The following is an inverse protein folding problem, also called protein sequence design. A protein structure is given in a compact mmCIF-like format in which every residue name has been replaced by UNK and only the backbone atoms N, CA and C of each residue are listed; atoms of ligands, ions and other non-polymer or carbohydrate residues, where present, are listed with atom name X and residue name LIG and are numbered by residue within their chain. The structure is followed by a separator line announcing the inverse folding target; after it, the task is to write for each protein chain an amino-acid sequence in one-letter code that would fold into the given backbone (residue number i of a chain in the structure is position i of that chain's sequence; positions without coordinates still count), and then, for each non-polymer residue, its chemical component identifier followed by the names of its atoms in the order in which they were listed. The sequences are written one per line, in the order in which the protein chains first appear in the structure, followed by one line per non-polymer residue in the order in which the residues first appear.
data_IF_824371384525
#
_entry.id   IF_824371384525
#
_cell.length_a   1.000
_cell.length_b   1.000
_cell.length_c   1.000
_cell.angle_alpha   90.00
_cell.angle_beta   90.00
_cell.angle_gamma   90.00
#
_symmetry.space_group_name_H-M   'P 1'
#
loop_
_entity.id
_entity.type
_entity.pdbx_description
1 polymer ?
#
# COMPACT_ATOMS: atom_id res chain seq x y z
N UNK A 1 -20.85 4.22 -2.54
CA UNK A 1 -21.30 2.90 -3.70
C UNK A 1 -20.17 3.46 -5.00
N UNK A 2 -18.93 2.37 -4.82
CA UNK A 2 -17.95 2.72 -5.96
C UNK A 2 -18.99 2.61 -6.94
N UNK A 3 -18.86 3.40 -8.79
CA UNK A 3 -19.78 3.21 -9.50
C UNK A 3 -18.51 3.93 -10.70
N UNK A 4 -19.17 3.56 -11.87
CA UNK A 4 -18.53 3.33 -13.25
C UNK A 4 -17.45 4.63 -13.42
N UNK A 5 -16.31 4.97 -13.28
CA UNK A 5 -15.96 6.41 -13.39
C UNK A 5 -14.08 6.14 -13.45
N UNK A 6 -14.30 7.20 -12.18
CA UNK A 6 -12.32 7.46 -12.12
C UNK A 6 -12.06 6.85 -10.43
N UNK A 7 -12.58 6.45 -10.32
CA UNK A 7 -12.93 5.88 -8.69
C UNK A 7 -12.86 4.55 -9.25
N UNK A 8 -13.08 3.67 -9.98
CA UNK A 8 -12.51 2.34 -10.34
C UNK A 8 -10.90 1.96 -10.76
N UNK A 9 -10.76 3.27 -11.94
CA UNK A 9 -9.47 3.69 -12.64
C UNK A 9 -9.26 4.79 -12.56
N UNK A 10 -8.30 4.86 -11.69
CA UNK A 10 -8.17 6.80 -10.97
C UNK A 10 -7.08 7.74 -11.95
N UNK A 11 -7.04 6.29 -13.03
CA UNK A 11 -6.48 7.58 -14.18
C UNK A 11 -4.54 7.91 -14.12
N UNK A 12 -4.76 8.77 -14.96
CA UNK A 12 -3.37 9.69 -14.54
C UNK A 12 -2.92 10.08 -12.72
N UNK A 13 -4.14 10.24 -11.98
CA UNK A 13 -4.00 10.69 -11.09
C UNK A 13 -3.49 9.16 -10.04
N UNK A 14 -2.15 9.06 -9.65
CA UNK A 14 -1.42 7.83 -8.83
C UNK A 14 -2.94 7.94 -7.35
N UNK A 15 -3.75 7.78 -7.21
CA UNK A 15 -4.26 7.18 -5.69
C UNK A 15 -4.02 6.03 -5.77
N UNK A 16 -3.37 5.70 -4.83
CA UNK A 16 -3.52 3.92 -4.22
C UNK A 16 -3.95 4.06 -2.64
N UNK A 17 -5.43 3.08 -3.43
CA UNK A 17 -6.34 3.05 -1.63
C UNK A 17 -5.63 1.41 -1.01
N UNK A 18 -5.46 1.96 0.18
CA UNK A 18 -5.22 1.20 1.22
C UNK A 18 -5.68 0.56 1.98
N UNK A 19 -6.13 -0.46 3.21
CA UNK A 19 -6.38 -0.49 4.31
C UNK A 19 -5.43 -0.65 4.91
N UNK A 20 -5.67 -0.64 6.64
CA UNK A 20 -4.69 -0.45 7.75
C UNK A 20 -3.47 -1.83 7.73
N UNK A 21 -2.17 -1.81 8.04
CA UNK A 21 -1.62 -3.26 7.68
C UNK A 21 -1.41 -3.65 9.22
N UNK A 22 -0.97 -4.68 9.67
CA UNK A 22 -1.14 -5.29 10.70
C UNK A 22 -0.63 -4.70 12.02
N UNK A 23 0.87 -3.89 11.85
CA UNK A 23 0.71 -2.98 12.67
C UNK A 23 0.50 -1.08 12.45
N UNK A 24 -0.28 -1.37 12.07
CA UNK A 24 -0.79 0.34 12.17
C UNK A 24 -0.85 1.50 13.46
N UNK A 25 -0.88 0.42 14.43
CA UNK A 25 -0.82 0.82 15.82
C UNK A 25 0.59 1.13 16.56
N UNK A 26 1.51 0.80 15.91
CA UNK A 26 2.93 1.20 15.84
C UNK A 26 4.07 2.32 15.65
N UNK A 27 2.89 2.99 15.02
CA UNK A 27 3.09 4.39 14.07
C UNK A 27 2.27 5.41 14.84
N UNK A 28 3.36 6.41 15.32
CA UNK A 28 2.62 7.87 15.88
C UNK A 28 1.49 8.50 15.59
N UNK A 29 0.94 8.98 16.07
CA UNK A 29 -0.47 9.01 15.40
C UNK A 29 -0.75 10.52 14.79
N UNK A 30 0.52 11.36 15.07
CA UNK A 30 1.23 12.76 13.90
C UNK A 30 1.24 11.93 13.11
N UNK A 31 2.07 10.96 13.01
CA UNK A 31 2.84 10.44 12.23
C UNK A 31 1.80 9.96 10.79
N UNK A 32 1.13 8.92 11.10
CA UNK A 32 0.14 8.85 10.33
C UNK A 32 -1.00 9.77 10.24
N UNK A 33 -1.04 10.59 11.07
CA UNK A 33 -1.60 11.97 10.21
C UNK A 33 -0.90 12.63 8.64
N UNK A 34 0.34 12.89 9.19
CA UNK A 34 1.47 13.09 8.04
C UNK A 34 1.30 12.33 6.86
N UNK A 35 1.33 10.92 7.00
CA UNK A 35 1.45 9.76 5.99
C UNK A 35 0.35 9.86 5.08
N UNK A 36 -0.93 10.30 5.47
CA UNK A 36 -1.90 10.80 4.19
C UNK A 36 -2.26 11.79 3.73
N UNK A 37 -1.21 12.54 4.74
CA UNK A 37 -1.57 14.08 3.94
C UNK A 37 -0.56 14.47 2.82
N UNK A 38 1.04 13.37 2.87
CA UNK A 38 1.70 13.92 2.01
C UNK A 38 1.44 13.07 0.75
N UNK A 39 1.92 14.05 -0.08
CA UNK A 39 2.35 13.53 -1.81
C UNK A 39 3.65 12.25 -1.30
N UNK A 40 3.43 11.20 -1.76
CA UNK A 40 4.98 10.73 -1.98
C UNK A 40 4.98 10.76 -3.18
N UNK A 41 6.47 10.60 -3.52
CA UNK A 41 7.47 9.84 -4.82
C UNK A 41 8.01 8.33 -4.97
N UNK A 42 7.87 7.51 -6.19
CA UNK A 42 7.94 6.79 -6.47
C UNK A 42 9.58 6.72 -6.69
N UNK A 43 10.16 6.28 -5.89
CA UNK A 43 11.89 5.58 -6.53
C UNK A 43 12.52 5.36 -7.98
N UNK A 44 13.44 5.34 -8.26
CA UNK A 44 14.30 4.49 -9.07
C UNK A 44 14.27 3.20 -8.83
N UNK A 45 13.88 2.72 -7.59
CA UNK A 45 14.36 1.47 -7.43
C UNK A 45 12.57 1.04 -7.21
N UNK A 46 12.39 0.00 -8.52
CA UNK A 46 10.81 -0.25 -8.53
C UNK A 46 11.18 -1.01 -10.34
N UNK A 47 10.65 -2.43 -9.51
CA UNK A 47 10.54 -3.81 -10.23
C UNK A 47 9.12 -4.28 -9.45
N UNK A 48 9.53 -5.77 -9.99
CA UNK A 48 8.45 -6.94 -9.79
C UNK A 48 8.49 -7.29 -8.49
N UNK A 49 9.36 -7.51 -7.66
CA UNK A 49 9.59 -7.52 -5.98
C UNK A 49 8.82 -6.56 -5.02
N UNK A 50 8.79 -5.22 -5.70
CA UNK A 50 8.60 -3.91 -4.92
C UNK A 50 8.23 -2.29 -5.59
N UNK A 51 7.49 -1.76 -5.02
CA UNK A 51 7.68 -0.39 -5.39
C UNK A 51 8.40 0.82 -4.15
N UNK A 52 9.35 1.49 -4.35
CA UNK A 52 9.80 1.98 -3.15
C UNK A 52 9.33 3.42 -2.98
N UNK A 53 8.71 4.33 -2.12
CA UNK A 53 8.53 5.50 -1.91
C UNK A 53 9.09 6.12 -0.87
N UNK A 54 9.31 7.66 -1.51
CA UNK A 54 10.05 8.60 -0.48
C UNK A 54 9.53 9.59 -0.18
N UNK A 55 9.40 10.27 0.73
CA UNK A 55 8.90 12.03 0.79
C UNK A 55 9.19 12.11 2.41
N UNK A 56 8.93 11.61 3.11
CA UNK A 56 8.73 11.71 5.09
C UNK A 56 9.60 10.88 5.71
N UNK A 57 9.89 11.21 6.66
CA UNK A 57 10.52 9.78 7.69
C UNK A 57 8.93 9.77 8.66
N UNK A 58 8.46 8.24 8.70
CA UNK A 58 7.44 7.87 10.20
C UNK A 58 7.95 7.64 11.16
N UNK A 59 7.78 8.56 12.02
CA UNK A 59 7.83 7.85 13.52
C UNK A 59 7.20 6.92 13.88
N UNK A 60 7.69 6.00 15.17
CA UNK A 60 7.06 4.95 15.44
C UNK A 60 6.62 5.45 17.09
N UNK A 61 5.35 4.86 17.48
CA UNK A 61 5.36 4.82 19.16
C UNK A 61 6.78 4.59 19.93
N UNK A 62 6.87 4.91 21.14
CA UNK A 62 7.48 4.10 22.31
C UNK A 62 6.98 2.74 22.29
N UNK A 63 7.55 2.10 22.59
CA UNK A 63 6.80 0.56 22.69
C UNK A 63 7.89 -0.82 23.73
N UNK A 64 7.41 -1.26 24.31
CA UNK A 64 8.40 -2.64 24.55
C UNK A 64 8.73 -3.57 23.43
N UNK A 65 9.71 -3.68 23.82
CA UNK A 65 10.38 -4.89 22.09
C UNK A 65 10.64 -5.67 22.68
N UNK A 66 9.99 -7.30 21.76
CA UNK A 66 10.79 -8.25 22.52
C UNK A 66 12.12 -8.03 21.75
N UNK A 67 13.11 -8.79 22.90
CA UNK A 67 14.44 -8.75 22.76
C UNK A 67 14.86 -9.34 21.24
N UNK A 68 14.14 -10.10 20.37
CA UNK A 68 14.25 -10.68 19.09
C UNK A 68 13.55 -9.97 18.26
N UNK A 69 13.01 -8.83 18.06
CA UNK A 69 12.39 -7.98 17.05
C UNK A 69 13.91 -7.16 16.52
N UNK A 70 14.77 -7.11 17.13
CA UNK A 70 16.27 -6.42 17.05
C UNK A 70 15.91 -5.06 17.59
N UNK A 71 16.59 -3.93 17.37
CA UNK A 71 17.22 -2.41 17.92
C UNK A 71 16.22 -1.42 17.02
N UNK A 72 15.67 -1.28 16.03
CA UNK A 72 14.93 -0.35 15.30
C UNK A 72 13.87 -0.19 15.52
N UNK A 73 12.75 0.48 16.04
CA UNK A 73 11.17 0.41 16.36
C UNK A 73 10.32 0.07 15.08
N UNK A 74 10.93 0.22 13.60
CA UNK A 74 10.27 -0.42 12.69
C UNK A 74 10.48 -2.08 12.27
N UNK A 75 10.99 -2.43 13.50
CA UNK A 75 11.33 -4.40 13.39
C UNK A 75 10.60 -4.50 14.16
N UNK A 76 10.31 -5.95 13.76
CA UNK A 76 9.00 -7.02 14.27
C UNK A 76 9.27 -8.24 14.60
N UNK A 77 8.96 -9.46 15.15
CA UNK A 77 9.93 -10.58 14.72
C UNK A 77 9.04 -10.76 13.60
N UNK A 78 9.62 -11.42 12.43
CA UNK A 78 9.46 -12.14 11.12
C UNK A 78 7.72 -12.39 10.61
N UNK A 79 6.83 -11.88 10.17
CA UNK A 79 5.53 -12.16 10.07
C UNK A 79 5.38 -12.22 8.57
N UNK A 80 4.06 -12.97 7.66
CA UNK A 80 3.84 -13.02 6.81
C UNK A 80 3.15 -11.81 6.26
N UNK A 81 3.72 -11.71 5.29
CA UNK A 81 4.33 -9.69 3.88
C UNK A 81 2.83 -10.65 3.06
N UNK A 82 1.40 -10.05 3.38
CA UNK A 82 0.21 -9.97 2.15
C UNK A 82 1.11 -9.28 0.89
N UNK A 83 0.51 -9.42 -0.87
CA UNK A 83 1.09 -8.98 -1.41
C UNK A 83 0.45 -7.43 -1.92
N UNK A 84 0.97 -6.54 -1.57
CA UNK A 84 0.57 -4.95 -1.53
C UNK A 84 0.76 -4.45 -0.15
N UNK A 85 1.51 -5.76 0.92
CA UNK A 85 2.50 -4.91 1.82
C UNK A 85 3.30 -3.90 1.95
N UNK A 86 3.09 -3.03 2.78
CA UNK A 86 3.77 -1.60 2.99
C UNK A 86 4.70 -1.81 4.12
N UNK A 87 6.07 -2.04 3.66
CA UNK A 87 7.04 -1.93 4.69
C UNK A 87 7.73 -0.54 5.05
N UNK A 88 8.07 -0.83 6.23
CA UNK A 88 8.42 0.80 6.79
C UNK A 88 9.72 0.78 6.81
N UNK A 89 11.27 0.55 7.02
CA UNK A 89 12.29 0.33 7.46
C UNK A 89 12.93 1.38 8.15
N UNK A 90 13.25 1.48 8.97
CA UNK A 90 13.52 2.72 9.66
C UNK A 90 12.62 4.11 9.88
N UNK A 91 11.41 3.99 8.93
CA UNK A 91 10.23 4.85 8.81
C UNK A 91 11.23 5.45 7.42
N UNK A 92 11.95 5.07 6.55
CA UNK A 92 12.70 6.21 5.91
C UNK A 92 12.38 6.06 4.53
N UNK A 93 11.52 4.86 4.15
CA UNK A 93 10.63 4.62 2.97
C UNK A 93 9.82 3.69 3.30
N UNK A 94 9.07 4.15 2.42
CA UNK A 94 7.86 2.51 1.88
C UNK A 94 8.10 1.91 0.81
N UNK A 95 8.47 0.50 1.22
CA UNK A 95 8.69 -1.04 0.18
C UNK A 95 6.90 -1.28 -0.12
N UNK A 96 6.51 -1.55 -0.60
CA UNK A 96 5.20 -2.11 -0.95
C UNK A 96 5.50 -3.41 -1.90
N UNK A 97 5.04 -4.07 -1.15
CA UNK A 97 5.34 -5.71 -1.94
C UNK A 97 4.52 -5.79 -3.17
N UNK A 98 4.94 -6.00 -4.03
CA UNK A 98 4.71 -6.62 -5.71
C UNK A 98 4.57 -7.93 -5.71
N UNK A 99 4.20 -8.28 -6.64
CA UNK A 99 3.69 -9.88 -6.99
C UNK A 99 4.95 -10.98 -6.59
N UNK A 100 6.22 -10.13 -7.21
CA UNK A 100 7.18 -11.29 -6.69
C UNK A 100 8.11 -11.06 -5.46
N UNK A 101 7.40 -10.61 -5.00
CA UNK A 101 7.72 -10.37 -3.14
C UNK A 101 8.82 -11.55 -2.56
N UNK A 102 9.10 -11.34 -1.48
CA UNK A 102 9.48 -12.52 -0.36
C UNK A 102 8.11 -12.16 0.63
N UNK A 103 8.05 -13.71 0.73
CA UNK A 103 6.83 -13.77 1.53
C UNK A 103 6.72 -13.46 3.35
N UNK A 104 8.09 -13.26 3.75
CA UNK A 104 8.31 -13.21 5.21
C UNK A 104 9.13 -12.12 5.71
N UNK A 105 8.44 -11.29 6.62
CA UNK A 105 10.17 -10.32 6.91
C UNK A 105 9.68 -9.57 8.29
N UNK A 106 10.35 -9.05 8.77
CA UNK A 106 10.51 -8.27 10.45
C UNK A 106 10.82 -6.94 10.32
N UNK A 107 9.89 -6.47 9.25
CA UNK A 107 9.54 -5.00 9.62
C UNK A 107 7.77 -4.91 9.32
N UNK A 108 7.45 -3.72 10.31
CA UNK A 108 6.31 -3.16 10.46
C UNK A 108 5.64 -2.65 9.25
N UNK A 109 4.54 -2.95 8.98
CA UNK A 109 3.46 -2.62 7.84
C UNK A 109 2.79 -1.19 8.00
N UNK A 110 2.42 -0.36 7.27
CA UNK A 110 1.98 1.00 7.96
C UNK A 110 0.38 0.46 7.07
N UNK A 111 0.28 -0.42 5.73
CA UNK A 111 -1.06 -0.14 5.16
C UNK A 111 -0.62 -1.90 4.32
N UNK A 112 -1.90 -2.08 3.53
CA UNK A 112 -1.65 -3.05 1.82
C UNK A 112 -2.57 -2.69 0.92
N UNK A 113 -1.88 -1.99 0.41
CA UNK A 113 -2.41 -1.70 -0.77
C UNK A 113 -4.07 -2.84 -1.50
N UNK A 114 -4.79 -2.46 -1.45
CA UNK A 114 -6.00 -2.99 -1.79
C UNK A 114 -5.98 -3.96 -3.64
N UNK A 115 -6.33 -5.04 -3.17
CA UNK A 115 -6.55 -5.52 -4.70
C UNK A 115 -7.32 -5.28 -6.03
N UNK A 116 -7.82 -4.41 -5.54
CA UNK A 116 -8.31 -3.34 -6.66
C UNK A 116 -7.30 -2.32 -7.37
N UNK A 117 -6.33 -2.00 -6.65
CA UNK A 117 -5.29 -0.77 -7.03
C UNK A 117 -3.45 -1.98 -7.03
N UNK A 118 -3.72 -2.89 -7.01
CA UNK A 118 -2.29 -3.58 -7.73
C UNK A 118 -2.04 -2.92 -8.82
N UNK A 119 -3.21 -2.89 -10.07
CA UNK A 119 -2.98 -2.76 -11.54
C UNK A 119 -2.25 -1.29 -11.34
N UNK A 120 -2.46 -0.51 -10.33
CA UNK A 120 -2.36 0.92 -10.30
C UNK A 120 -1.21 1.00 -10.18
N UNK A 121 -0.86 0.47 -8.74
CA UNK A 121 0.68 0.11 -8.54
C UNK A 121 1.64 -0.54 -9.48
N UNK A 122 1.26 -1.37 -10.33
CA UNK A 122 2.15 -1.85 -10.99
C UNK A 122 2.42 -0.97 -12.25
N UNK A 123 1.47 0.21 -12.30
CA UNK A 123 1.79 1.05 -13.85
C UNK A 123 2.01 2.45 -13.46
N UNK A 124 3.14 2.27 -12.11
CA UNK A 124 3.53 3.48 -11.70
C UNK A 124 5.57 3.16 -12.17
N UNK A 125 5.84 4.15 -12.64
CA UNK A 125 7.04 4.72 -12.98
C UNK A 125 7.89 5.74 -11.70
N UNK A 126 9.69 5.91 -12.56
CA UNK A 126 10.12 6.22 -10.71
C UNK A 126 9.47 7.81 -11.41
N UNK A 127 9.56 8.25 -10.20
CA UNK A 127 9.31 9.85 -10.54
C UNK A 127 8.03 10.27 -10.02
N UNK A 128 6.40 9.61 -9.89
CA UNK A 128 5.60 9.45 -10.18
C UNK A 128 4.76 10.10 -8.52
N UNK A 129 4.04 11.21 -8.70
CA UNK A 129 3.68 11.25 -7.55
C UNK A 129 2.31 10.85 -6.88
N UNK A 130 2.21 10.11 -5.81
CA UNK A 130 1.44 9.65 -5.25
C UNK A 130 0.24 9.70 -4.42
N UNK A 131 -0.58 9.45 -4.09
CA UNK A 131 -1.44 9.61 -2.70
C UNK A 131 -1.79 8.34 -2.26
N UNK A 132 -1.76 7.91 -1.03
CA UNK A 132 -2.57 7.18 -0.53
C UNK A 132 -3.83 7.40 0.18
N UNK A 133 -4.87 6.53 0.24
CA UNK A 133 -6.16 6.85 0.93
C UNK A 133 -6.74 5.25 1.21
N UNK A 134 -6.31 6.12 2.63
CA UNK A 134 -7.53 4.50 3.49
C UNK A 134 -8.85 4.48 3.02
N UNK A 135 -8.87 3.43 3.40
CA UNK A 135 -10.06 2.70 3.03
C UNK A 135 -10.99 2.06 3.84
N UNK A 136 -12.11 1.13 4.41
CA UNK A 136 -12.34 0.06 5.14
C UNK A 136 -12.28 -0.93 4.46
N UNK A 137 -12.46 -2.71 4.73
CA UNK A 137 -12.30 -3.94 4.66
C UNK A 137 -13.41 -3.68 3.80
N UNK A 138 -14.40 -3.38 3.73
CA UNK A 138 -15.80 -3.12 3.28
C UNK A 138 -15.68 -2.73 1.87
N UNK A 139 -15.42 -1.46 2.18
CA UNK A 139 -14.87 -0.75 0.67
C UNK A 139 -13.66 -1.19 -0.13
N UNK A 140 -12.74 -1.78 0.23
CA UNK A 140 -12.07 -2.29 -0.12
C UNK A 140 -12.66 -3.80 -1.18
N UNK A 141 -13.57 -4.29 -0.85
CA UNK A 141 -14.05 -5.82 -0.79
C UNK A 141 -15.17 -5.11 -2.02
N UNK A 142 -15.73 -4.14 -1.90
CA UNK A 142 -17.07 -3.34 -2.89
C UNK A 142 -16.26 -2.86 -4.06
N UNK A 143 -14.78 -1.88 -4.14
CA UNK A 143 -14.14 -2.21 -5.06
C UNK A 143 -13.59 -2.83 -6.46
N UNK A 144 -13.08 -4.18 -5.09
CA UNK A 144 -13.02 -4.86 -6.27
C UNK A 144 -13.94 -5.75 -6.82
N UNK A 145 -15.18 -5.80 -6.45
CA UNK A 145 -16.60 -6.41 -6.96
C UNK A 145 -16.61 -5.37 -7.91
N UNK A 146 -16.83 -4.50 -7.85
CA UNK A 146 -16.90 -3.65 -8.57
C UNK A 146 -15.94 -3.62 -10.06
N UNK A 147 -15.02 -3.78 -9.92
CA UNK A 147 -13.95 -3.98 -11.18
C UNK A 147 -13.86 -5.03 -11.77
N UNK A 148 -14.07 -6.09 -10.80
CA UNK A 148 -14.32 -7.58 -11.53
C UNK A 148 -15.82 -7.63 -12.33
N UNK A 149 -17.03 -6.93 -11.81
CA UNK A 149 -17.96 -6.90 -12.65
C UNK A 149 -17.72 -5.71 -13.72
N UNK A 150 -16.86 -4.93 -13.92
CA UNK A 150 -16.86 -3.85 -15.08
C UNK A 150 -15.97 -5.43 -16.00
N UNK A 151 -14.85 -5.68 -15.44
CA UNK A 151 -14.29 -6.40 -16.42
C UNK A 151 -15.07 -7.39 -17.38
N UNK A 152 -16.15 -8.35 -16.34
CA UNK A 152 -17.07 -9.15 -16.67
C UNK A 152 -18.25 -8.72 -18.07
N UNK A 153 -18.74 -7.46 -17.67
CA UNK A 153 -19.76 -6.81 -18.33
C UNK A 153 -19.08 -6.48 -19.82
N UNK A 154 -17.95 -5.56 -19.62
CA UNK A 154 -17.33 -5.47 -20.65
C UNK A 154 -16.71 -6.20 -21.75
N UNK A 155 -16.16 -7.24 -21.33
CA UNK A 155 -15.73 -8.40 -21.99
C UNK A 155 -16.39 -9.17 -22.72
N UNK A 156 -17.72 -9.52 -21.97
CA UNK A 156 -18.52 -10.41 -22.65
C UNK A 156 -19.89 -9.80 -23.63
N UNK A 157 -19.80 -8.02 -23.95
CA UNK A 157 -20.38 -7.71 -24.59
C UNK A 157 -20.26 -7.03 -25.90
N UNK A 158 -18.52 -7.34 -26.17
CA UNK A 158 -17.85 -6.29 -27.26
C UNK A 158 -17.47 -8.21 -28.47
N UNK A 159 -17.59 -8.89 -28.17
CA UNK A 159 -17.48 -9.92 -29.21
C UNK A 159 -18.89 -9.86 -30.09
N UNK A 160 -19.21 -9.28 -30.66
CA UNK A 160 -20.14 -9.75 -31.52
C UNK A 160 -19.32 -8.74 -33.42
#
# INVERSE_FOLDING_TARGET
MFEKGKELFPGNESVLYITEGPQFDCYAEDSITEFFETEWITSDKINRTGVRFNAITLRFKDRVKDPDEGKDMSNIIDDGIPIGGMQTPSGKEIICMAKDCVSAGGFTKIGVVVKASLDTLGQLSPGRKVKFKLISQEDAMALKKAKNAYYTETAVTKIE
#
